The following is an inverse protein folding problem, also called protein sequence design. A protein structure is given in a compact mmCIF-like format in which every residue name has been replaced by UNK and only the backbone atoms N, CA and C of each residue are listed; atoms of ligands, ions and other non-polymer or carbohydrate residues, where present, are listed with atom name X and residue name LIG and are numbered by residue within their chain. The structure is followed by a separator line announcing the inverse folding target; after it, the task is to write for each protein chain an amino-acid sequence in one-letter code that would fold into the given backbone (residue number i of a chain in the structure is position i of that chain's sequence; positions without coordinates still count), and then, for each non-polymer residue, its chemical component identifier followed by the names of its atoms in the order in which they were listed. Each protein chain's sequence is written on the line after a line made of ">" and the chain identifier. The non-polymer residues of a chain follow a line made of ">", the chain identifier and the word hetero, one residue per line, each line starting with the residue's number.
data_IF_196898897991
#
_entry.id   IF_196898897991
#
_cell.length_a   1.000
_cell.length_b   1.000
_cell.length_c   1.000
_cell.angle_alpha   90.00
_cell.angle_beta   90.00
_cell.angle_gamma   90.00
#
_symmetry.space_group_name_H-M   'P 1'
#
loop_
_entity.id
_entity.type
_entity.pdbx_description
1 polymer ?
#
# COMPACT_ATOMS: atom_id res chain seq x y z
N UNK A 1 13.82 -55.03 -34.09
CA UNK A 1 12.44 -54.62 -34.28
C UNK A 1 12.36 -53.78 -32.85
N UNK A 2 12.98 -52.23 -33.14
CA UNK A 2 12.74 -51.19 -33.73
C UNK A 2 10.83 -50.91 -33.35
N UNK A 3 10.89 -50.05 -31.90
CA UNK A 3 11.41 -48.59 -31.95
C UNK A 3 11.11 -47.54 -30.95
N UNK A 4 11.93 -46.64 -30.26
CA UNK A 4 12.00 -45.43 -30.17
C UNK A 4 10.95 -44.76 -28.76
N UNK A 5 11.13 -44.01 -28.09
CA UNK A 5 10.69 -42.96 -26.98
C UNK A 5 10.24 -41.69 -27.93
N UNK A 6 9.69 -41.08 -27.15
CA UNK A 6 9.93 -39.57 -27.46
C UNK A 6 10.49 -38.67 -26.26
N UNK A 7 11.71 -37.90 -26.47
CA UNK A 7 12.27 -36.75 -25.42
C UNK A 7 11.08 -35.59 -26.23
N UNK A 8 11.33 -34.95 -25.29
CA UNK A 8 10.93 -34.11 -25.10
C UNK A 8 11.25 -32.93 -24.23
N UNK A 9 12.68 -32.58 -24.55
CA UNK A 9 13.44 -30.80 -23.92
C UNK A 9 12.34 -29.76 -24.38
N UNK A 10 12.27 -28.94 -23.25
CA UNK A 10 11.93 -27.86 -23.35
C UNK A 10 13.28 -26.30 -22.80
N UNK A 11 13.82 -26.06 -24.07
CA UNK A 11 14.34 -24.62 -23.91
C UNK A 11 14.44 -24.06 -22.80
N UNK A 12 15.47 -23.88 -22.36
CA UNK A 12 15.83 -22.42 -21.83
C UNK A 12 16.50 -22.05 -22.57
N UNK A 13 16.30 -20.95 -23.11
CA UNK A 13 17.34 -20.33 -24.22
C UNK A 13 17.19 -18.96 -23.64
N UNK A 14 18.73 -19.18 -23.05
CA UNK A 14 19.75 -17.81 -22.85
C UNK A 14 19.43 -16.54 -23.20
N UNK A 15 19.09 -16.12 -21.92
CA UNK A 15 18.73 -14.13 -21.60
C UNK A 15 19.99 -14.01 -21.85
N UNK A 16 20.24 -13.46 -23.05
CA UNK A 16 21.19 -12.51 -23.36
C UNK A 16 21.28 -11.25 -22.36
N UNK A 17 22.32 -10.72 -21.29
CA UNK A 17 22.49 -9.44 -21.30
C UNK A 17 22.91 -8.64 -22.36
N UNK A 18 22.04 -7.66 -22.83
CA UNK A 18 22.75 -6.44 -23.49
C UNK A 18 22.67 -4.97 -22.61
N UNK A 19 23.27 -4.71 -22.36
CA UNK A 19 23.62 -3.71 -21.78
C UNK A 19 23.95 -2.23 -22.73
N UNK A 20 22.97 -1.07 -22.77
CA UNK A 20 23.37 -0.10 -23.79
C UNK A 20 23.84 0.35 -22.96
N UNK A 21 24.95 1.02 -23.30
CA UNK A 21 25.68 2.26 -22.71
C UNK A 21 25.82 3.20 -24.16
N UNK A 22 25.14 4.02 -23.58
CA UNK A 22 25.26 5.41 -24.70
C UNK A 22 26.19 6.43 -23.85
N UNK A 23 27.22 6.59 -24.68
CA UNK A 23 28.29 7.74 -24.38
C UNK A 23 28.20 9.04 -25.22
N UNK A 24 27.41 9.91 -24.65
CA UNK A 24 27.44 11.77 -25.65
C UNK A 24 28.56 12.48 -24.82
N UNK A 25 29.56 12.62 -25.29
CA UNK A 25 30.75 13.56 -25.45
C UNK A 25 29.94 14.66 -25.46
N UNK A 26 29.88 15.92 -24.90
CA UNK A 26 29.52 17.19 -24.97
C UNK A 26 30.64 18.18 -24.16
N UNK A 27 31.35 18.65 -25.00
CA UNK A 27 32.43 19.57 -24.57
C UNK A 27 31.57 21.20 -24.68
N UNK A 28 31.40 21.73 -23.37
CA UNK A 28 31.40 23.37 -23.20
C UNK A 28 31.78 23.74 -22.35
N UNK A 29 33.05 24.50 -22.78
CA UNK A 29 33.36 25.66 -22.56
C UNK A 29 32.83 27.30 -22.93
N UNK A 30 32.89 27.71 -21.11
CA UNK A 30 32.27 29.32 -21.61
C UNK A 30 32.41 29.99 -20.27
N UNK A 31 33.39 30.81 -20.77
CA UNK A 31 34.35 31.72 -19.41
C UNK A 31 33.20 32.30 -18.06
N UNK A 32 33.92 32.96 -17.43
CA UNK A 32 33.70 33.96 -16.57
C UNK A 32 33.88 34.86 -16.78
N UNK A 33 32.77 36.03 -15.55
CA UNK A 33 32.47 37.15 -14.63
C UNK A 33 32.07 38.21 -15.64
N UNK A 34 31.08 38.91 -15.27
CA UNK A 34 30.21 40.26 -15.40
C UNK A 34 29.94 40.50 -13.61
N UNK A 35 30.51 41.22 -12.82
CA UNK A 35 30.52 42.50 -12.17
C UNK A 35 29.11 42.97 -11.68
N UNK A 36 28.92 42.84 -10.53
CA UNK A 36 27.38 43.92 -9.89
C UNK A 36 27.59 45.07 -10.42
N UNK A 37 26.91 45.76 -10.88
CA UNK A 37 26.34 46.94 -11.37
C UNK A 37 24.80 47.42 -11.56
N UNK A 38 24.52 47.57 -10.17
CA UNK A 38 23.33 48.69 -10.16
C UNK A 38 23.04 49.83 -10.63
N UNK A 39 22.01 49.74 -11.82
CA UNK A 39 21.28 51.17 -12.08
C UNK A 39 19.67 50.53 -12.85
N UNK A 40 18.81 51.25 -12.04
CA UNK A 40 17.56 50.46 -12.17
C UNK A 40 16.47 52.64 -12.49
N UNK A 41 16.02 52.44 -14.05
CA UNK A 41 14.68 51.81 -13.99
C UNK A 41 14.32 51.93 -15.14
N UNK A 42 13.77 50.41 -15.46
CA UNK A 42 12.43 50.55 -16.60
C UNK A 42 11.40 50.03 -16.22
N UNK A 43 10.09 50.33 -16.14
CA UNK A 43 8.90 49.55 -15.88
C UNK A 43 8.85 48.91 -16.59
N UNK A 44 8.21 47.59 -16.42
CA UNK A 44 8.08 46.23 -16.76
C UNK A 44 7.78 45.19 -15.57
N UNK A 45 6.61 45.35 -14.89
CA UNK A 45 6.42 44.22 -13.66
C UNK A 45 6.20 42.89 -14.49
N UNK A 46 7.81 42.10 -14.62
CA UNK A 46 7.60 40.31 -14.72
C UNK A 46 7.44 40.33 -12.78
N UNK A 47 5.74 40.19 -12.86
CA UNK A 47 5.01 39.85 -11.54
C UNK A 47 6.27 37.92 -11.97
N UNK A 48 6.74 38.14 -10.85
CA UNK A 48 7.65 36.59 -10.64
C UNK A 48 6.34 36.26 -9.63
N UNK A 49 4.57 35.60 -10.18
CA UNK A 49 4.26 35.21 -9.36
C UNK A 49 4.70 34.02 -9.00
N UNK A 50 5.07 33.90 -7.66
CA UNK A 50 5.32 32.74 -7.10
C UNK A 50 4.10 32.43 -6.39
N UNK A 51 3.37 31.54 -6.71
CA UNK A 51 2.52 30.90 -6.73
C UNK A 51 2.37 31.11 -4.86
N UNK A 52 1.38 31.14 -4.40
CA UNK A 52 0.93 31.81 -3.40
C UNK A 52 0.62 30.00 -2.92
N UNK A 53 1.36 29.21 -2.62
CA UNK A 53 1.14 27.63 -1.85
C UNK A 53 0.51 27.92 -0.65
N UNK A 54 -0.38 27.77 -0.62
CA UNK A 54 -1.28 28.11 0.87
C UNK A 54 -1.26 26.25 1.11
N UNK A 55 -0.59 26.30 1.66
CA UNK A 55 -0.33 25.10 2.55
C UNK A 55 -2.19 24.44 2.84
N UNK A 56 -3.14 23.73 2.42
CA UNK A 56 -3.92 23.14 2.32
C UNK A 56 -4.12 21.81 3.56
N UNK A 57 -4.08 22.32 4.63
CA UNK A 57 -4.17 20.84 5.48
C UNK A 57 -5.58 20.23 5.26
N UNK A 58 -5.91 18.98 4.68
CA UNK A 58 -7.26 18.40 4.37
C UNK A 58 -6.66 16.86 5.53
N UNK A 59 -8.17 16.92 6.49
CA UNK A 59 -8.57 15.99 7.39
C UNK A 59 -9.03 14.62 6.36
N UNK A 60 -8.03 13.60 6.72
CA UNK A 60 -8.07 11.97 5.98
C UNK A 60 -9.28 11.45 7.13
N UNK A 61 -10.16 11.28 7.52
CA UNK A 61 -10.94 10.80 8.12
C UNK A 61 -10.67 9.18 8.75
N UNK A 62 -11.55 8.61 9.42
CA UNK A 62 -10.67 6.36 9.66
C UNK A 62 -11.09 6.31 8.88
N UNK A 63 -10.70 4.96 8.11
CA UNK A 63 -11.21 4.36 6.66
C UNK A 63 -11.00 2.76 7.70
N UNK A 64 -12.31 1.99 7.74
CA UNK A 64 -11.95 0.79 8.40
C UNK A 64 -12.87 -0.24 7.27
N UNK A 65 -12.19 -1.61 7.35
CA UNK A 65 -12.53 -2.89 6.34
C UNK A 65 -12.61 -3.84 7.09
N UNK A 66 -13.34 -5.06 7.54
CA UNK A 66 -13.41 -6.03 7.86
C UNK A 66 -13.37 -7.29 7.33
N UNK A 67 -12.78 -8.44 7.23
CA UNK A 67 -12.34 -9.35 6.36
C UNK A 67 -12.56 -10.92 7.15
N UNK A 68 -13.76 -11.94 7.02
CA UNK A 68 -13.87 -13.07 7.03
C UNK A 68 -13.26 -13.86 6.93
N UNK A 69 -12.66 -14.94 7.53
CA UNK A 69 -12.08 -16.34 7.36
C UNK A 69 -12.59 -17.48 7.58
N UNK A 70 -12.80 -18.29 7.01
CA UNK A 70 -12.78 -20.26 7.35
C UNK A 70 -12.04 -20.56 8.42
N UNK A 71 -12.57 -21.51 8.73
CA UNK A 71 -12.13 -22.11 10.20
C UNK A 71 -10.60 -22.51 9.54
N UNK A 72 -9.69 -22.70 10.72
CA UNK A 72 -8.39 -23.28 10.28
C UNK A 72 -7.95 -22.57 9.32
N UNK A 73 -8.35 -21.56 8.19
CA UNK A 73 -7.91 -20.99 7.25
C UNK A 73 -7.57 -19.61 7.42
N UNK A 74 -5.65 -19.45 6.13
CA UNK A 74 -5.78 -18.01 6.19
C UNK A 74 -6.02 -17.82 5.23
N UNK A 75 -6.51 -18.12 3.88
CA UNK A 75 -6.59 -18.26 2.74
C UNK A 75 -7.87 -17.09 2.36
N UNK A 76 -6.87 -15.89 1.70
CA UNK A 76 -7.82 -14.99 1.39
C UNK A 76 -8.84 -15.27 0.27
N UNK A 77 -9.64 -14.95 0.45
CA UNK A 77 -11.23 -15.06 -0.56
C UNK A 77 -11.12 -13.69 -1.81
N UNK A 78 -11.59 -14.31 -3.45
CA UNK A 78 -11.63 -13.10 -4.23
C UNK A 78 -12.81 -11.76 -3.27
N UNK A 79 -13.59 -12.53 -2.55
CA UNK A 79 -14.54 -11.42 -2.27
C UNK A 79 -13.87 -10.33 -0.94
N UNK A 80 -13.37 -11.41 -0.40
CA UNK A 80 -12.02 -10.76 0.57
C UNK A 80 -10.81 -9.24 0.54
N UNK A 81 -10.42 -9.87 -0.71
CA UNK A 81 -9.93 -8.85 -1.79
C UNK A 81 -10.60 -7.71 -2.27
N UNK A 82 -11.73 -7.58 -2.67
CA UNK A 82 -12.38 -6.56 -3.41
C UNK A 82 -12.54 -5.76 -1.61
N UNK A 83 -13.05 -6.20 -0.90
CA UNK A 83 -13.47 -5.34 0.66
C UNK A 83 -12.07 -4.62 0.54
N UNK A 84 -10.62 -4.92 0.47
CA UNK A 84 -9.52 -4.12 0.26
C UNK A 84 -9.48 -2.98 -0.57
N UNK A 85 -9.95 -3.04 -1.43
CA UNK A 85 -9.78 -1.41 -2.51
C UNK A 85 -9.68 -0.17 -2.23
N UNK A 86 -10.92 -0.20 -1.38
CA UNK A 86 -10.94 1.24 -0.70
C UNK A 86 -9.39 1.55 0.18
N UNK A 87 -9.45 0.72 0.82
CA UNK A 87 -7.77 0.97 1.76
C UNK A 87 -6.48 0.58 0.51
N UNK A 88 -6.67 0.23 -0.28
CA UNK A 88 -5.97 0.49 -1.10
C UNK A 88 -5.60 1.80 -2.09
N UNK A 89 -6.47 2.07 -2.60
CA UNK A 89 -7.17 3.44 -3.04
C UNK A 89 -6.73 4.47 -2.16
N UNK A 90 -7.16 4.51 -1.05
CA UNK A 90 -6.84 5.72 -0.16
C UNK A 90 -5.20 5.42 0.48
N UNK A 91 -4.06 4.45 0.42
CA UNK A 91 -2.45 4.15 0.82
C UNK A 91 -1.74 4.73 -0.90
N UNK A 92 -2.30 4.92 -2.14
CA UNK A 92 -1.85 5.07 -3.07
C UNK A 92 -2.30 6.68 -3.24
N UNK A 93 -2.79 7.19 -3.01
CA UNK A 93 -3.29 8.66 -3.25
C UNK A 93 -2.96 9.60 -1.43
N UNK A 94 -2.67 8.63 -0.59
CA UNK A 94 -1.91 9.17 0.45
C UNK A 94 -0.50 8.32 0.84
N UNK A 95 0.58 8.91 0.39
CA UNK A 95 1.98 8.41 0.48
C UNK A 95 2.32 8.60 1.92
N UNK A 96 1.72 9.37 2.58
CA UNK A 96 1.67 9.79 4.32
C UNK A 96 1.05 8.67 5.13
N UNK A 97 0.14 8.14 4.70
CA UNK A 97 -0.54 7.04 5.30
C UNK A 97 -0.51 5.57 5.59
N UNK A 98 -0.82 5.03 6.31
CA UNK A 98 -0.72 3.61 7.06
C UNK A 98 -1.93 2.94 6.90
N UNK A 99 -1.54 1.89 7.40
CA UNK A 99 -2.44 0.55 7.78
C UNK A 99 -2.20 -0.31 9.04
N UNK A 100 -3.27 -0.58 9.60
CA UNK A 100 -2.99 -1.64 10.70
C UNK A 100 -4.25 -2.42 10.53
N UNK A 101 -3.59 -4.09 10.36
CA UNK A 101 -4.04 -5.13 10.22
C UNK A 101 -3.94 -5.88 11.45
N UNK A 102 -4.97 -6.24 11.93
CA UNK A 102 -5.80 -6.92 13.24
C UNK A 102 -6.12 -7.86 13.30
N UNK A 103 -5.50 -9.15 13.04
CA UNK A 103 -6.03 -10.52 13.65
C UNK A 103 -6.92 -11.22 14.54
N UNK A 104 -8.32 -11.50 14.29
CA UNK A 104 -8.67 -12.13 15.38
C UNK A 104 -8.79 -13.79 15.08
N UNK A 105 -9.33 -14.37 16.45
CA UNK A 105 -9.41 -15.74 16.82
C UNK A 105 -10.43 -16.26 17.01
N UNK A 106 -11.41 -16.82 17.34
CA UNK A 106 -12.07 -17.55 17.84
C UNK A 106 -11.88 -18.20 19.47
N UNK A 107 -13.17 -18.23 20.03
CA UNK A 107 -12.84 -19.25 21.28
C UNK A 107 -12.61 -20.95 20.88
N UNK A 108 -11.48 -21.27 20.80
CA UNK A 108 -10.88 -22.70 20.49
C UNK A 108 -9.86 -22.95 21.66
N UNK A 109 -9.78 -23.97 22.48
CA UNK A 109 -9.27 -24.59 23.48
C UNK A 109 -7.57 -24.28 23.85
N UNK A 110 -7.48 -24.07 22.66
CA UNK A 110 -5.46 -23.75 22.71
C UNK A 110 -5.38 -22.51 22.30
N UNK A 111 -5.36 -21.13 23.13
CA UNK A 111 -4.96 -19.90 22.98
C UNK A 111 -3.87 -19.31 22.28
N UNK A 112 -2.59 -20.17 22.42
CA UNK A 112 -1.52 -19.57 21.49
C UNK A 112 -1.27 -20.24 19.84
N UNK A 113 -2.43 -21.43 19.43
CA UNK A 113 -3.39 -21.40 18.30
C UNK A 113 -3.56 -20.63 17.65
N UNK A 114 -4.52 -19.69 18.14
CA UNK A 114 -5.26 -18.78 17.68
C UNK A 114 -4.56 -17.30 17.70
N UNK A 115 -3.70 -17.36 18.24
CA UNK A 115 -2.50 -16.28 17.90
C UNK A 115 -1.74 -16.49 16.63
N UNK A 116 -1.36 -17.45 16.75
CA UNK A 116 -0.39 -17.79 15.70
C UNK A 116 -1.49 -18.06 14.21
N UNK A 117 -2.65 -18.43 14.16
CA UNK A 117 -3.69 -18.31 13.07
C UNK A 117 -4.55 -16.76 12.62
N UNK A 118 -4.65 -16.07 13.56
CA UNK A 118 -4.73 -15.08 13.84
C UNK A 118 -3.69 -13.99 12.81
N UNK A 119 -2.23 -13.89 13.37
CA UNK A 119 -0.85 -13.51 12.90
C UNK A 119 -1.27 -13.83 11.30
N UNK A 120 -1.16 -14.91 11.12
CA UNK A 120 -0.82 -15.44 9.49
C UNK A 120 -2.43 -15.17 8.58
N UNK A 121 -3.54 -14.76 9.28
CA UNK A 121 -4.56 -13.90 8.69
C UNK A 121 -4.20 -12.89 7.93
N UNK A 122 -3.62 -12.03 9.29
CA UNK A 122 -3.26 -10.00 9.48
C UNK A 122 -2.18 -10.49 8.55
N UNK A 123 -0.79 -10.97 8.20
CA UNK A 123 0.14 -11.54 7.26
C UNK A 123 -0.33 -11.47 6.45
N UNK A 124 -1.15 -12.47 5.68
CA UNK A 124 -1.88 -12.83 4.72
C UNK A 124 -2.52 -11.83 3.93
N UNK A 125 -3.42 -10.65 4.38
CA UNK A 125 -3.53 -9.43 4.31
C UNK A 125 -2.55 -8.21 3.79
N UNK A 126 -1.74 -8.10 4.46
CA UNK A 126 -0.51 -7.48 4.92
C UNK A 126 0.20 -7.98 3.34
N UNK A 127 0.39 -8.79 3.14
CA UNK A 127 1.26 -9.35 1.84
C UNK A 127 0.52 -8.97 0.31
N UNK A 128 -0.63 -9.55 0.38
CA UNK A 128 -1.89 -8.63 -0.19
C UNK A 128 -1.54 -7.73 -0.70
N UNK A 129 -2.10 -6.60 0.16
CA UNK A 129 -1.89 -5.13 0.04
C UNK A 129 -0.78 -4.90 -0.24
N UNK A 130 0.59 -5.21 -0.39
CA UNK A 130 2.22 -4.84 -0.36
C UNK A 130 1.88 -5.17 -1.91
N UNK A 131 1.85 -6.92 -2.30
CA UNK A 131 1.94 -7.05 -3.22
C UNK A 131 0.95 -7.22 -4.55
N UNK A 132 -0.40 -6.73 -4.19
CA UNK A 132 -0.80 -6.04 -5.47
C UNK A 132 -1.28 -5.06 -5.55
N UNK A 133 -1.57 -4.20 -4.80
CA UNK A 133 -1.14 -2.33 -4.64
C UNK A 133 -0.03 -1.77 -4.57
N UNK A 134 1.33 -2.36 -4.71
CA UNK A 134 2.58 -1.83 -4.25
C UNK A 134 2.45 -0.57 -3.44
N UNK A 135 2.26 -0.70 -2.39
CA UNK A 135 2.02 -0.45 -0.96
C UNK A 135 3.50 -1.04 -0.44
N UNK A 136 4.47 -0.02 0.41
CA UNK A 136 5.67 -0.57 0.92
C UNK A 136 5.36 -1.24 2.39
N UNK A 137 5.85 -2.48 2.80
CA UNK A 137 5.78 -2.97 4.12
C UNK A 137 6.28 -2.23 5.19
N UNK A 138 7.15 -1.19 5.29
CA UNK A 138 6.80 -0.24 6.52
C UNK A 138 5.54 0.53 6.84
N UNK A 139 4.43 1.27 6.01
CA UNK A 139 3.32 1.17 6.00
C UNK A 139 1.98 0.30 6.48
N UNK A 140 2.60 -0.62 7.01
CA UNK A 140 1.75 -1.73 7.06
C UNK A 140 2.30 -2.23 8.41
N UNK A 141 1.21 -2.46 9.65
CA UNK A 141 1.36 -2.49 11.09
C UNK A 141 0.61 -3.87 11.04
N UNK A 142 1.53 -5.15 11.34
CA UNK A 142 0.17 -6.64 11.93
C UNK A 142 0.41 -6.24 13.51
N UNK A 143 -1.04 -6.87 13.77
CA UNK A 143 -1.32 -7.07 15.30
C UNK A 143 -2.07 -8.37 15.11
N UNK A 144 -1.47 -9.40 16.38
CA UNK A 144 -2.12 -10.47 16.76
C UNK A 144 -3.22 -10.19 17.83
N UNK A 145 -4.34 -10.13 17.71
CA UNK A 145 -5.21 -10.30 19.19
C UNK A 145 -6.38 -11.58 19.69
N UNK A 146 -5.29 -12.56 18.72
CA UNK A 146 -5.99 -14.21 19.27
C UNK A 146 -7.33 -14.20 19.29
N UNK A 147 -8.11 -14.53 20.78
CA UNK A 147 -9.23 -14.59 21.40
C UNK A 147 -9.56 -13.57 22.01
N UNK A 148 -8.61 -12.44 22.77
CA UNK A 148 -8.69 -11.47 23.65
C UNK A 148 -9.83 -10.40 23.33
N UNK A 149 -10.21 -10.28 22.23
CA UNK A 149 -10.88 -8.86 21.56
C UNK A 149 -12.51 -9.81 20.29
N UNK A 150 -13.16 -9.99 21.39
CA UNK A 150 -14.32 -11.14 20.93
C UNK A 150 -15.21 -9.98 20.46
N UNK A 151 -15.85 -10.31 19.15
CA UNK A 151 -16.62 -9.64 18.53
C UNK A 151 -18.65 -9.69 19.29
N UNK A 152 -18.45 -11.37 19.21
CA UNK A 152 -19.42 -12.12 19.75
C UNK A 152 -18.86 -12.98 20.66
N UNK A 153 -19.76 -12.91 21.91
CA UNK A 153 -19.34 -14.28 22.73
C UNK A 153 -20.45 -15.54 22.85
N UNK A 154 -20.49 -15.39 21.96
CA UNK A 154 -22.05 -16.71 21.96
C UNK A 154 -21.02 -17.77 21.39
N UNK A 155 -21.76 -19.11 21.60
CA UNK A 155 -20.69 -20.45 21.10
C UNK A 155 -21.56 -21.15 20.13
N UNK A 156 -22.08 -20.28 19.28
CA UNK A 156 -23.08 -20.78 18.01
C UNK A 156 -22.02 -20.76 16.57
N UNK A 157 -22.30 -21.60 15.89
CA UNK A 157 -21.06 -21.45 14.33
C UNK A 157 -21.51 -19.92 14.03
N UNK A 158 -22.43 -19.45 13.92
CA UNK A 158 -22.38 -17.63 13.43
C UNK A 158 -21.52 -16.66 14.35
N UNK A 159 -21.76 -17.00 15.71
CA UNK A 159 -21.03 -16.18 16.30
C UNK A 159 -19.18 -16.55 16.45
N UNK A 160 -19.12 -17.73 16.31
CA UNK A 160 -17.42 -17.76 16.32
C UNK A 160 -17.16 -17.27 14.69
N UNK A 161 -17.73 -17.35 13.50
CA UNK A 161 -17.46 -17.01 12.21
C UNK A 161 -17.32 -15.30 12.48
N UNK A 162 -17.94 -15.15 13.28
CA UNK A 162 -17.80 -13.27 13.41
C UNK A 162 -16.45 -13.13 13.94
N UNK A 163 -15.62 -13.85 14.95
CA UNK A 163 -15.16 -13.78 15.54
C UNK A 163 -13.67 -13.96 14.52
N UNK A 164 -13.45 -14.97 13.66
CA UNK A 164 -12.73 -15.28 12.51
C UNK A 164 -12.53 -14.09 11.47
N UNK A 165 -12.36 -12.80 11.71
CA UNK A 165 -11.61 -11.79 11.06
C UNK A 165 -10.75 -11.55 11.21
N UNK A 166 -10.15 -10.60 10.35
CA UNK A 166 -9.24 -9.30 10.47
C UNK A 166 -9.64 -8.04 10.23
N UNK A 167 -9.42 -6.99 11.06
CA UNK A 167 -9.93 -5.57 10.44
C UNK A 167 -8.62 -4.69 9.52
N UNK A 168 -8.96 -4.30 8.76
CA UNK A 168 -8.23 -3.34 8.52
C UNK A 168 -8.25 -2.32 8.28
N UNK A 169 -7.72 -1.60 9.48
CA UNK A 169 -8.04 0.11 9.56
C UNK A 169 -6.41 1.01 9.30
N UNK A 170 -7.15 2.04 8.21
CA UNK A 170 -5.94 4.03 7.86
C UNK A 170 -6.87 4.19 8.98
N UNK A 171 -5.89 4.67 10.12
CA UNK A 171 -6.17 5.91 10.85
C UNK A 171 -6.54 7.26 9.99
N UNK A 172 -6.94 8.15 11.18
CA UNK A 172 -7.67 9.62 10.43
C UNK A 172 -5.70 9.85 11.32
N UNK A 173 -6.02 11.24 9.95
CA UNK A 173 -4.67 11.61 9.62
C UNK A 173 -4.89 13.50 8.65
N UNK A 174 -4.05 14.00 9.24
CA UNK A 174 -3.63 15.14 7.79
C UNK A 174 -2.80 15.32 7.01
N UNK A 175 -3.11 15.97 5.78
CA UNK A 175 -2.52 15.18 4.72
C UNK A 175 -2.59 16.54 4.15
N UNK A 176 -1.28 16.69 3.71
CA UNK A 176 -0.91 18.05 2.58
C UNK A 176 -0.77 18.40 1.36
N UNK A 177 -1.98 18.98 1.42
CA UNK A 177 -2.75 19.57 -0.65
C UNK A 177 -2.24 20.56 -0.80
N UNK A 178 -1.35 20.54 -2.28
CA UNK A 178 -1.28 21.69 -3.20
C UNK A 178 -2.04 22.73 -3.57
N UNK A 179 -3.80 21.82 -3.36
CA UNK A 179 -4.63 22.65 -4.06
C UNK A 179 -5.64 22.20 -3.33
N UNK A 180 -6.70 23.70 -3.63
CA UNK A 180 -8.53 23.93 -2.94
C UNK A 180 -9.25 22.47 -3.61
N UNK A 181 -9.48 21.89 -2.75
CA UNK A 181 -11.06 20.60 -3.21
C UNK A 181 -11.42 21.52 -3.61
N UNK A 182 -11.90 21.84 -4.56
CA UNK A 182 -12.96 21.90 -5.08
C UNK A 182 -14.06 20.92 -5.05
N UNK A 183 -14.97 20.73 -3.70
CA UNK A 183 -15.78 19.42 -3.41
C UNK A 183 -16.46 19.85 -4.66
N UNK A 184 -16.31 18.47 -5.58
CA UNK A 184 -17.46 18.53 -6.69
C UNK A 184 -18.02 17.04 -5.94
N UNK A 185 -19.25 17.21 -4.76
CA UNK A 185 -20.32 16.58 -4.19
C UNK A 185 -20.16 15.17 -4.69
N UNK A 186 -20.23 14.09 -3.52
CA UNK A 186 -20.85 13.08 -3.88
C UNK A 186 -21.29 12.78 -2.83
#
# INVERSE_FOLDING_TARGET
>A
MNTLAPIITSIFSRITLTAFVVLALGCGNGSDNVTSTSSTPASGSNENVVPNAQILLTELPELRTTVYFDAESYDLTAEGQLLLDPIAVRLRQHPDSYVIVVGHGDDFPNEEDNVGLSYERAFTIAIYISSVFGVEEERIQIVSAGSTEPLSSGNRAVDKQRNKRVEVLSPKSIVRTLSPVNDAKF
#
